data_IF_312948907281
#
_entry.id   IF_312948907281
#
_cell.length_a   1.000
_cell.length_b   1.000
_cell.length_c   1.000
_cell.angle_alpha   90.00
_cell.angle_beta   90.00
_cell.angle_gamma   90.00
#
_symmetry.space_group_name_H-M   'P 1'
#
loop_
_entity.id
_entity.type
_entity.pdbx_description
1 polymer ?
#
# COMPACT_ATOMS: atom_id res chain seq x y z
N UNK A 1 -0.46 -3.74 -41.72
CA UNK A 1 0.58 -2.91 -40.86
C UNK A 1 1.02 -3.63 -39.57
N UNK A 2 2.42 -4.30 -40.17
CA UNK A 2 2.75 -5.42 -38.56
C UNK A 2 4.23 -4.38 -38.48
N UNK A 3 4.23 -3.24 -37.55
CA UNK A 3 5.63 -2.54 -37.11
C UNK A 3 6.17 -3.56 -35.93
N UNK A 4 7.80 -3.38 -36.10
CA UNK A 4 8.53 -4.57 -36.10
C UNK A 4 8.89 -4.52 -34.16
N UNK A 5 9.60 -5.54 -33.78
CA UNK A 5 9.57 -5.51 -32.55
C UNK A 5 9.98 -4.59 -31.67
N UNK A 6 11.10 -3.46 -32.48
CA UNK A 6 11.06 -2.26 -32.18
C UNK A 6 10.39 -0.92 -31.74
N UNK A 7 9.18 -1.10 -32.53
CA UNK A 7 7.97 0.18 -33.16
C UNK A 7 6.99 -0.36 -31.87
N UNK A 8 7.32 -1.28 -31.58
CA UNK A 8 6.10 -2.03 -30.32
C UNK A 8 6.91 -1.79 -29.48
N UNK A 9 7.80 -2.06 -29.28
CA UNK A 9 8.83 -1.38 -28.03
C UNK A 9 8.74 -0.61 -27.29
N UNK A 10 9.33 0.68 -28.53
CA UNK A 10 9.12 2.15 -28.37
C UNK A 10 7.81 2.77 -28.02
N UNK A 11 6.47 1.84 -29.17
CA UNK A 11 5.31 2.34 -28.53
C UNK A 11 4.69 2.00 -27.12
N UNK A 12 5.12 0.68 -26.80
CA UNK A 12 5.00 0.23 -25.56
C UNK A 12 5.52 1.34 -24.34
N UNK A 13 6.86 1.57 -23.88
CA UNK A 13 7.41 3.02 -23.56
C UNK A 13 6.96 4.19 -23.45
N UNK A 14 6.66 4.38 -24.66
CA UNK A 14 5.78 5.60 -24.94
C UNK A 14 4.58 5.55 -24.40
N UNK A 15 3.64 4.73 -24.30
CA UNK A 15 2.13 4.27 -23.72
C UNK A 15 2.24 4.57 -21.82
N UNK A 16 3.52 3.80 -21.96
CA UNK A 16 3.98 3.56 -20.56
C UNK A 16 4.09 4.78 -19.79
N UNK A 17 4.88 5.56 -20.34
CA UNK A 17 5.50 7.54 -20.01
C UNK A 17 3.90 7.93 -19.99
N UNK A 18 3.13 7.69 -20.93
CA UNK A 18 1.81 8.75 -21.05
C UNK A 18 1.00 8.00 -19.58
N UNK A 19 1.21 6.74 -19.59
CA UNK A 19 -0.15 6.51 -18.09
C UNK A 19 0.04 7.04 -17.09
N UNK A 20 2.10 7.07 -17.14
CA UNK A 20 2.35 7.43 -15.84
C UNK A 20 2.47 8.92 -15.56
N UNK A 21 2.35 9.36 -16.77
CA UNK A 21 2.18 11.40 -16.70
C UNK A 21 0.45 11.52 -16.39
N UNK A 22 -0.57 10.33 -16.54
CA UNK A 22 -1.54 10.46 -16.76
C UNK A 22 -2.14 10.23 -15.06
N UNK A 23 -1.24 9.44 -14.33
CA UNK A 23 -1.66 9.13 -12.73
C UNK A 23 -0.78 9.99 -12.02
N UNK A 24 -0.01 11.22 -12.75
CA UNK A 24 -0.06 12.83 -12.11
C UNK A 24 -1.10 13.43 -11.34
N UNK A 25 -2.32 13.36 -11.98
CA UNK A 25 -3.83 13.88 -11.77
C UNK A 25 -4.09 13.05 -10.41
N UNK A 26 -3.28 13.21 -9.37
CA UNK A 26 -3.80 12.76 -7.77
C UNK A 26 -4.56 11.38 -7.76
N UNK A 27 -3.59 10.09 -8.51
CA UNK A 27 -4.58 8.66 -8.27
C UNK A 27 -4.77 8.44 -7.13
N UNK A 28 -6.28 7.86 -6.56
CA UNK A 28 -6.54 7.59 -5.91
C UNK A 28 -6.11 6.29 -4.86
N UNK A 29 -5.57 5.79 -5.41
CA UNK A 29 -4.53 4.89 -5.33
C UNK A 29 -3.19 4.71 -4.56
N UNK A 30 -2.54 5.86 -5.02
CA UNK A 30 -1.39 7.08 -4.67
C UNK A 30 -1.62 7.16 -3.21
N UNK A 31 -2.87 8.00 -2.94
CA UNK A 31 -3.51 8.64 -1.78
C UNK A 31 -3.88 7.26 -0.79
N UNK A 32 -4.03 6.38 -1.15
CA UNK A 32 -4.46 5.25 -0.62
C UNK A 32 -3.16 4.64 0.02
N UNK A 33 -2.12 4.17 -1.04
CA UNK A 33 -0.68 3.93 -0.58
C UNK A 33 -0.24 4.70 0.53
N UNK A 34 -0.12 6.03 0.05
CA UNK A 34 0.12 7.10 1.31
C UNK A 34 -0.65 7.10 3.18
N UNK A 35 -1.99 6.37 2.60
CA UNK A 35 -2.48 6.26 3.84
C UNK A 35 -2.68 5.03 4.67
N UNK A 36 -1.47 4.00 3.79
CA UNK A 36 -0.97 3.18 4.38
C UNK A 36 0.19 3.12 5.84
N UNK A 37 -0.25 4.42 6.40
CA UNK A 37 0.75 4.53 7.68
C UNK A 37 1.20 3.41 8.52
N UNK A 38 -0.09 2.73 8.99
CA UNK A 38 -0.25 1.80 10.48
C UNK A 38 0.25 0.53 9.94
N UNK A 39 1.82 0.03 10.80
CA UNK A 39 2.48 -1.22 10.42
C UNK A 39 2.16 -1.78 11.52
N UNK A 40 1.76 -3.18 11.46
CA UNK A 40 2.15 -4.30 12.61
C UNK A 40 3.63 -4.53 13.19
N UNK A 41 4.56 -4.38 13.76
CA UNK A 41 5.66 -5.04 14.25
C UNK A 41 5.98 -6.14 13.99
N UNK A 42 5.19 -7.68 14.16
CA UNK A 42 5.11 -8.66 14.38
C UNK A 42 4.93 -9.02 12.98
N UNK A 43 4.01 -9.03 12.00
CA UNK A 43 3.96 -9.46 10.63
C UNK A 43 4.37 -8.88 9.77
N UNK A 44 4.15 -7.37 10.12
CA UNK A 44 4.98 -6.26 8.94
C UNK A 44 3.72 -5.97 7.97
N UNK A 45 2.55 -6.72 8.39
CA UNK A 45 1.21 -5.53 7.77
C UNK A 45 0.86 -4.47 7.95
N UNK A 46 0.87 -4.05 7.03
CA UNK A 46 0.31 -2.11 6.63
C UNK A 46 -1.24 -2.28 6.43
N UNK A 47 -1.39 -1.24 7.31
CA UNK A 47 -3.03 -0.80 7.51
C UNK A 47 -3.13 1.03 7.51
N UNK A 48 -4.55 1.07 7.13
CA UNK A 48 -4.69 2.64 6.24
C UNK A 48 -4.91 3.34 7.93
N UNK A 49 -4.57 4.75 7.66
CA UNK A 49 -4.03 5.75 8.99
C UNK A 49 -5.79 5.53 9.59
N UNK A 50 -6.56 5.18 8.91
CA UNK A 50 -7.77 5.67 9.61
C UNK A 50 -8.60 4.77 9.99
N UNK A 51 -7.27 3.29 10.03
CA UNK A 51 -7.97 1.95 10.67
C UNK A 51 -8.18 2.59 12.09
N UNK A 52 -9.19 2.26 12.73
CA UNK A 52 -9.24 2.47 14.11
C UNK A 52 -8.96 1.79 14.81
N UNK A 53 -8.32 2.18 16.60
CA UNK A 53 -7.86 1.45 17.38
C UNK A 53 -8.44 -0.48 17.74
N UNK A 54 -9.66 -0.42 17.56
CA UNK A 54 -10.35 -1.66 17.62
C UNK A 54 -9.92 -2.99 16.31
N UNK A 55 -9.35 -2.10 15.35
CA UNK A 55 -9.39 -3.09 14.20
C UNK A 55 -7.64 -3.37 14.26
N UNK A 56 -7.02 -2.57 14.66
CA UNK A 56 -5.64 -2.91 15.22
C UNK A 56 -5.59 -4.14 16.39
N UNK A 57 -6.57 -3.95 17.09
CA UNK A 57 -6.59 -4.92 18.47
C UNK A 57 -7.27 -6.08 18.05
N UNK A 58 -8.19 -6.56 17.02
CA UNK A 58 -8.85 -7.47 16.73
C UNK A 58 -7.55 -8.28 15.86
N UNK A 59 -7.06 -7.29 15.24
CA UNK A 59 -6.08 -7.98 14.12
C UNK A 59 -4.71 -8.57 15.08
N UNK A 60 -4.09 -7.70 16.71
CA UNK A 60 -3.37 -8.33 17.21
C UNK A 60 -3.51 -9.81 17.94
N UNK A 61 -5.43 -9.69 18.47
CA UNK A 61 -5.98 -11.16 19.12
C UNK A 61 -5.90 -12.02 18.34
N UNK A 62 -6.25 -11.98 16.73
CA UNK A 62 -6.54 -13.16 16.14
C UNK A 62 -5.07 -13.66 15.24
N UNK A 63 -4.29 -12.69 14.88
CA UNK A 63 -3.11 -13.08 13.84
C UNK A 63 -1.76 -13.21 15.44
N UNK A 64 -1.98 -12.84 16.34
CA UNK A 64 -0.75 -13.09 17.29
C UNK A 64 -1.55 -13.20 19.31
N UNK A 65 -1.99 -14.04 19.20
CA UNK A 65 -2.81 -14.25 20.52
C UNK A 65 -1.55 -14.17 21.98
N UNK A 66 -0.58 -14.47 21.27
CA UNK A 66 0.70 -14.55 22.40
C UNK A 66 1.54 -13.14 22.30
N UNK A 67 1.44 -12.26 21.82
CA UNK A 67 1.95 -11.16 21.83
C UNK A 67 0.39 -9.82 22.20
N UNK A 68 1.37 -8.90 22.70
CA UNK A 68 0.51 -8.09 23.45
C UNK A 68 0.12 -6.79 21.89
N UNK A 69 -1.07 -6.70 22.49
CA UNK A 69 -1.50 -5.16 21.38
C UNK A 69 -0.25 -3.92 21.14
N UNK A 70 0.54 -3.68 22.32
CA UNK A 70 1.62 -2.75 22.13
C UNK A 70 3.01 -3.24 21.24
N UNK A 71 3.28 -4.63 21.42
CA UNK A 71 3.98 -5.09 20.80
C UNK A 71 3.48 -5.30 19.59
N UNK A 72 2.58 -5.29 19.01
CA UNK A 72 2.02 -5.54 17.02
C UNK A 72 1.82 -3.69 16.95
N UNK A 73 1.57 -2.62 17.64
CA UNK A 73 1.15 -1.67 17.62
C UNK A 73 1.73 -0.79 17.92
N UNK A 74 3.21 -0.23 18.43
CA UNK A 74 3.62 0.28 19.82
C UNK A 74 3.36 1.43 19.70
N UNK A 75 2.65 2.29 18.67
CA UNK A 75 1.95 4.07 18.26
C UNK A 75 0.83 3.48 19.30
N UNK A 76 -0.36 2.78 19.81
CA UNK A 76 -1.12 2.47 20.41
C UNK A 76 -0.79 2.53 22.02
N UNK A 77 0.33 2.85 22.61
CA UNK A 77 0.67 3.18 23.83
C UNK A 77 1.01 4.40 24.14
N UNK A 78 -0.29 4.94 24.69
CA UNK A 78 -0.28 5.75 25.71
C UNK A 78 0.97 6.04 26.65
#
# INVERSE_FOLDING_TARGET
MGGGNAQKSKMAREKNLEKAKAAGKGSQLEANKKAMSIQCKVCMQTFICTTSEVKCREHAEAKHPKADVNACFPHLKK
#
